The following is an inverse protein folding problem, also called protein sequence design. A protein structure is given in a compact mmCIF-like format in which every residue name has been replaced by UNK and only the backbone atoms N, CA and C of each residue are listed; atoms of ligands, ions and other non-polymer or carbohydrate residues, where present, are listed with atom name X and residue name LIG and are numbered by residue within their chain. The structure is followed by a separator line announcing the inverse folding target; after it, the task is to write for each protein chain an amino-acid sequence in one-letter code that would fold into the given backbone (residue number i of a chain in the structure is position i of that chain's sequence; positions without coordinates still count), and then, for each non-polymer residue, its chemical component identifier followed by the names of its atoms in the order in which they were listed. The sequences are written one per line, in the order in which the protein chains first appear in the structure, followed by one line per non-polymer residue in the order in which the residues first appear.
data_IF_753347921067
#
_entry.id   IF_753347921067
#
_cell.length_a   1.000
_cell.length_b   1.000
_cell.length_c   1.000
_cell.angle_alpha   90.00
_cell.angle_beta   90.00
_cell.angle_gamma   90.00
#
_symmetry.space_group_name_H-M   'P 1'
#
loop_
_entity.id
_entity.type
_entity.pdbx_description
1 polymer ?
#
# COMPACT_ATOMS: atom_id res chain seq x y z
N UNK A 1 0.23 -20.74 6.39
CA UNK A 1 -0.50 -19.66 6.03
C UNK A 1 0.72 -18.97 6.29
N UNK A 2 0.95 -17.70 5.16
CA UNK A 2 2.44 -16.68 5.16
C UNK A 2 2.40 -16.63 7.26
N UNK A 3 3.62 -16.03 6.99
CA UNK A 3 3.76 -15.49 8.44
C UNK A 3 4.35 -13.88 8.21
N UNK A 4 3.58 -13.17 9.18
CA UNK A 4 4.30 -11.43 9.51
C UNK A 4 4.88 -11.16 8.61
N UNK A 5 6.25 -12.11 8.51
CA UNK A 5 7.85 -11.45 7.60
C UNK A 5 6.80 -11.57 6.49
N UNK A 6 6.46 -12.23 5.63
CA UNK A 6 5.83 -12.82 3.90
C UNK A 6 5.03 -11.37 3.85
N UNK A 7 3.86 -10.94 4.69
CA UNK A 7 2.96 -9.92 4.30
C UNK A 7 3.09 -8.91 4.28
N UNK A 8 3.59 -7.96 2.98
CA UNK A 8 3.86 -6.40 3.27
C UNK A 8 2.39 -6.22 3.17
N UNK A 9 0.89 -6.36 2.78
CA UNK A 9 0.30 -5.63 3.12
C UNK A 9 -0.23 -5.57 4.51
N UNK A 10 -0.61 -4.40 5.15
CA UNK A 10 -0.62 -3.77 6.82
C UNK A 10 -2.04 -4.27 6.96
N UNK A 11 -2.96 -3.73 6.31
CA UNK A 11 -4.29 -4.40 6.16
C UNK A 11 -4.85 -5.98 6.43
N UNK A 12 -3.56 -7.01 5.92
CA UNK A 12 -3.90 -8.46 5.49
C UNK A 12 -3.58 -8.93 7.07
N UNK A 13 -2.99 -7.97 8.16
CA UNK A 13 -2.28 -8.28 9.14
C UNK A 13 -3.55 -7.98 10.15
N UNK A 14 -3.65 -9.12 11.72
CA UNK A 14 -4.56 -8.32 12.60
C UNK A 14 -3.26 -7.37 13.42
N UNK A 15 -4.50 -6.65 14.16
CA UNK A 15 -3.33 -5.28 15.06
C UNK A 15 -2.34 -6.60 16.05
N UNK A 16 -2.33 -7.22 16.32
CA UNK A 16 -0.99 -7.62 17.29
C UNK A 16 0.18 -8.14 16.16
N UNK A 17 -0.24 -8.41 15.17
CA UNK A 17 0.68 -8.79 14.02
C UNK A 17 1.34 -7.27 13.15
N UNK A 18 0.39 -6.49 13.69
CA UNK A 18 0.99 -5.06 13.36
C UNK A 18 2.40 -4.77 14.14
N UNK A 19 2.15 -5.50 15.88
CA UNK A 19 2.85 -4.91 16.14
C UNK A 19 4.18 -5.47 16.21
N UNK A 20 4.04 -6.96 15.59
CA UNK A 20 5.24 -7.80 15.25
C UNK A 20 6.20 -7.10 13.94
N UNK A 21 5.19 -6.50 12.98
CA UNK A 21 5.83 -5.87 12.05
C UNK A 21 6.70 -4.17 12.07
N UNK A 22 5.86 -3.63 13.42
CA UNK A 22 6.90 -3.00 13.76
C UNK A 22 8.10 -3.21 14.70
N UNK A 23 8.40 -4.12 15.26
CA UNK A 23 9.82 -4.74 15.98
C UNK A 23 10.65 -5.24 14.61
N UNK A 24 9.74 -5.55 13.93
CA UNK A 24 10.83 -6.41 12.77
C UNK A 24 11.50 -5.24 11.83
N UNK A 25 10.72 -3.78 12.20
CA UNK A 25 11.44 -3.08 11.45
C UNK A 25 11.00 -2.26 10.20
N UNK A 26 9.47 -2.99 9.60
CA UNK A 26 8.60 -2.96 8.25
C UNK A 26 8.14 -1.33 8.76
N UNK A 27 8.50 -0.81 7.85
CA UNK A 27 8.03 1.17 7.61
C UNK A 27 7.01 0.79 6.51
N UNK A 28 5.70 1.53 7.22
CA UNK A 28 4.50 1.82 6.35
C UNK A 28 4.27 2.80 5.41
N UNK A 29 4.18 2.04 3.75
CA UNK A 29 3.84 3.35 3.07
C UNK A 29 2.81 3.77 3.03
N UNK A 30 2.34 4.83 2.71
CA UNK A 30 0.62 5.43 2.31
C UNK A 30 1.00 5.76 1.14
N UNK A 31 0.29 5.12 0.27
CA UNK A 31 0.18 5.59 -1.37
C UNK A 31 -1.01 7.00 -1.24
N UNK A 32 -0.61 8.43 -1.75
CA UNK A 32 -1.52 9.02 -1.59
C UNK A 32 -1.70 9.48 -3.10
N UNK A 33 -3.21 9.71 -3.38
CA UNK A 33 -3.74 10.48 -5.05
C UNK A 33 -4.44 11.53 -4.79
N UNK A 34 -5.04 11.98 -5.88
CA UNK A 34 -6.48 12.58 -6.17
C UNK A 34 -7.09 11.79 -6.54
N UNK A 35 -8.68 12.68 -6.87
CA UNK A 35 -9.93 12.41 -7.60
C UNK A 35 -9.51 13.47 -8.46
N UNK A 36 -8.79 12.82 -9.96
CA UNK A 36 -8.93 14.39 -10.53
C UNK A 36 -9.21 14.44 -11.85
N UNK A 37 -9.45 15.40 -12.88
CA UNK A 37 -9.32 15.25 -14.28
C UNK A 37 -8.23 15.13 -14.76
N UNK A 38 -8.02 13.89 -15.88
CA UNK A 38 -6.79 13.13 -16.94
C UNK A 38 -7.20 13.52 -18.15
N UNK A 39 -8.45 14.48 -18.67
CA UNK A 39 -8.80 14.84 -20.24
C UNK A 39 -9.85 13.67 -20.57
N UNK A 40 -10.79 13.87 -21.47
CA UNK A 40 -11.56 12.62 -22.19
C UNK A 40 -11.14 11.09 -22.56
N UNK A 41 -9.72 11.18 -21.87
CA UNK A 41 -9.62 9.46 -22.74
C UNK A 41 -8.81 8.66 -21.55
N UNK A 42 -8.97 9.31 -20.05
CA UNK A 42 -8.45 8.65 -18.93
C UNK A 42 -9.08 8.85 -17.91
N UNK A 43 -9.41 7.34 -16.56
CA UNK A 43 -10.31 8.11 -15.60
C UNK A 43 -9.93 8.88 -14.66
N UNK A 44 -10.76 9.21 -13.59
CA UNK A 44 -10.42 10.43 -12.39
C UNK A 44 -9.43 9.67 -11.83
N UNK A 45 -8.98 8.69 -11.04
CA UNK A 45 -8.15 7.74 -10.67
C UNK A 45 -6.57 7.65 -10.78
N UNK A 46 -6.49 8.42 -11.84
CA UNK A 46 -4.97 7.68 -12.61
C UNK A 46 -4.23 8.56 -11.19
N UNK A 47 -3.84 9.40 -10.48
CA UNK A 47 -2.81 9.66 -9.34
C UNK A 47 -2.74 8.50 -8.39
N UNK A 48 -4.32 8.26 -7.83
CA UNK A 48 -4.45 6.69 -7.12
C UNK A 48 -3.64 5.42 -7.32
N UNK A 49 -4.28 5.48 -8.62
CA UNK A 49 -3.76 4.25 -9.63
C UNK A 49 -2.47 4.05 -9.02
N UNK A 50 -1.83 5.26 -9.82
CA UNK A 50 -0.15 5.24 -10.21
C UNK A 50 0.35 5.09 -8.74
N UNK A 51 0.46 6.01 -7.77
CA UNK A 51 0.73 5.77 -6.34
C UNK A 51 0.62 4.68 -5.99
N UNK A 52 -0.59 3.85 -5.98
CA UNK A 52 -0.97 2.72 -5.26
C UNK A 52 0.21 1.58 -6.06
N UNK A 53 0.16 1.73 -6.89
CA UNK A 53 1.00 0.22 -7.69
C UNK A 53 2.27 0.49 -7.94
N UNK A 54 2.95 1.63 -7.18
CA UNK A 54 4.33 2.22 -7.35
C UNK A 54 4.60 1.58 -5.89
N UNK A 55 4.05 2.01 -4.83
CA UNK A 55 3.82 1.57 -3.74
C UNK A 55 3.62 0.20 -3.07
N UNK A 56 2.84 -0.56 -3.79
CA UNK A 56 2.33 -1.90 -3.91
C UNK A 56 4.28 -2.98 -4.18
N UNK A 57 4.34 -2.17 -5.02
CA UNK A 57 5.36 -2.79 -6.03
C UNK A 57 6.97 -2.56 -4.94
N UNK A 58 7.10 -1.31 -4.47
CA UNK A 58 8.04 -1.02 -3.82
C UNK A 58 7.87 -1.95 -2.17
N UNK A 59 7.22 -2.33 -1.93
CA UNK A 59 6.68 -3.17 -0.57
C UNK A 59 6.86 -4.58 -0.89
N UNK A 60 6.74 -4.76 -1.65
CA UNK A 60 7.28 -6.29 -1.86
C UNK A 60 8.62 -6.74 -1.66
#
# INVERSE_FOLDING_TARGET
MPSVREIYQFDELTWPEVNQAVDMGKIPIIPTGSVEQHGHHLPLKVDHLCATAIATEAAR
#
